data_IF_057909601507
#
_entry.id   IF_057909601507
#
_cell.length_a   1.000
_cell.length_b   1.000
_cell.length_c   1.000
_cell.angle_alpha   90.00
_cell.angle_beta   90.00
_cell.angle_gamma   90.00
#
_symmetry.space_group_name_H-M   'P 1'
#
loop_
_entity.id
_entity.type
_entity.pdbx_description
1 polymer ?
#
# COMPACT_ATOMS: atom_id res chain seq x y z
N UNK A 1 21.09 8.34 17.97
CA UNK A 1 21.29 8.46 16.28
C UNK A 1 22.11 7.74 16.32
N UNK A 2 22.79 6.69 16.52
CA UNK A 2 23.13 5.59 15.26
C UNK A 2 21.53 4.63 15.08
N UNK A 3 20.83 4.41 15.97
CA UNK A 3 19.32 3.78 15.92
C UNK A 3 18.76 4.17 14.50
N UNK A 4 18.34 5.51 14.90
CA UNK A 4 17.17 6.51 14.52
C UNK A 4 18.02 6.69 12.90
N UNK A 5 19.62 6.93 12.69
CA UNK A 5 19.60 7.10 11.02
C UNK A 5 19.79 5.56 10.69
N UNK A 6 19.92 4.49 11.45
CA UNK A 6 19.64 3.12 10.51
C UNK A 6 17.95 2.75 10.57
N UNK A 7 16.88 3.04 11.14
CA UNK A 7 15.73 3.07 11.21
C UNK A 7 15.45 4.03 9.76
N UNK A 8 15.44 5.26 9.42
CA UNK A 8 15.82 5.82 8.16
C UNK A 8 15.92 5.14 6.92
N UNK A 9 17.27 4.94 7.24
CA UNK A 9 17.77 4.30 6.25
C UNK A 9 17.19 3.35 5.47
N UNK A 10 17.16 2.27 6.41
CA UNK A 10 16.11 1.11 6.16
C UNK A 10 14.71 1.13 5.80
N UNK A 11 13.72 2.58 5.97
CA UNK A 11 12.78 2.37 5.39
C UNK A 11 12.80 3.33 4.00
N UNK A 12 14.02 3.99 3.51
CA UNK A 12 14.08 4.33 2.24
C UNK A 12 14.64 3.06 1.31
N UNK A 13 15.81 2.38 1.89
CA UNK A 13 15.71 1.01 1.02
C UNK A 13 14.76 0.05 1.05
N UNK A 14 14.02 0.00 2.19
CA UNK A 14 12.62 -0.83 0.87
C UNK A 14 11.49 -0.31 0.54
N UNK A 15 11.21 1.44 0.70
CA UNK A 15 10.23 1.59 -0.63
C UNK A 15 10.97 1.37 -1.41
N UNK A 16 12.34 1.44 -1.96
CA UNK A 16 13.10 1.68 -3.39
C UNK A 16 12.93 -0.02 -3.44
N UNK A 17 13.27 -0.35 -2.96
CA UNK A 17 12.92 -2.18 -3.19
C UNK A 17 11.36 -2.40 -3.80
N UNK A 18 10.73 -2.20 -2.85
CA UNK A 18 9.22 -2.40 -3.67
C UNK A 18 9.10 -1.41 -4.69
N UNK A 19 9.50 -0.18 -4.52
CA UNK A 19 9.15 0.45 -6.06
C UNK A 19 9.93 0.17 -7.30
N UNK A 20 11.46 -0.78 -7.63
CA UNK A 20 11.65 -1.42 -8.35
C UNK A 20 11.16 -2.45 -9.05
N UNK A 21 10.54 -3.23 -7.71
CA UNK A 21 9.98 -4.54 -7.92
C UNK A 21 8.46 -4.63 -8.63
N UNK A 22 7.86 -2.99 -8.21
CA UNK A 22 6.36 -2.75 -8.66
C UNK A 22 6.94 -2.10 -10.34
N UNK A 23 7.92 -1.74 -10.72
CA UNK A 23 7.89 -1.29 -11.78
C UNK A 23 8.40 -2.07 -12.81
N UNK A 24 8.85 -3.40 -12.59
CA UNK A 24 9.27 -4.53 -13.22
C UNK A 24 8.19 -5.39 -13.56
N UNK A 25 7.14 -5.65 -12.30
CA UNK A 25 5.96 -6.29 -12.46
C UNK A 25 5.46 -5.61 -13.11
N UNK A 26 5.20 -4.76 -13.35
CA UNK A 26 3.95 -3.54 -14.42
C UNK A 26 4.80 -3.80 -15.38
N UNK A 27 6.24 -3.66 -15.99
CA UNK A 27 6.47 -3.49 -17.47
C UNK A 27 5.93 -5.08 -17.73
N UNK A 28 6.66 -5.87 -17.08
CA UNK A 28 6.12 -7.20 -17.71
C UNK A 28 4.47 -7.58 -17.66
N UNK A 29 3.90 -7.27 -17.10
CA UNK A 29 1.95 -7.40 -17.44
C UNK A 29 2.16 -6.81 -18.80
N UNK A 30 2.71 -5.77 -19.25
CA UNK A 30 2.38 -5.01 -20.57
C UNK A 30 3.15 -5.60 -21.00
N UNK A 31 4.17 -5.98 -21.23
CA UNK A 31 4.66 -6.75 -22.48
C UNK A 31 3.92 -8.45 -22.95
N UNK A 32 3.70 -8.95 -21.85
CA UNK A 32 3.07 -9.60 -21.99
C UNK A 32 1.73 -9.70 -22.48
N UNK A 33 0.82 -8.29 -22.41
CA UNK A 33 -0.50 -7.85 -22.70
C UNK A 33 -0.44 -7.53 -23.91
N UNK A 34 0.12 -6.84 -24.65
CA UNK A 34 1.35 -6.24 -26.08
C UNK A 34 0.61 -7.51 -26.59
N UNK A 35 1.85 -8.62 -26.50
CA UNK A 35 2.11 -9.64 -26.96
C UNK A 35 0.76 -10.48 -27.06
N UNK A 36 -0.34 -10.31 -26.57
CA UNK A 36 -1.71 -11.41 -26.58
C UNK A 36 -2.30 -10.64 -28.03
N UNK A 37 -2.33 -9.83 -28.70
CA UNK A 37 -2.90 -9.22 -29.73
C UNK A 37 -2.35 -9.88 -30.84
N UNK A 38 -1.38 -10.19 -30.90
CA UNK A 38 -1.01 -10.89 -32.77
C UNK A 38 -1.52 -12.11 -32.54
N UNK A 39 -2.57 -12.87 -31.30
CA UNK A 39 -2.38 -14.50 -31.25
C UNK A 39 -3.84 -14.73 -30.93
N UNK A 40 -4.40 -13.97 -30.13
CA UNK A 40 -5.93 -13.91 -29.10
C UNK A 40 -6.93 -12.73 -29.95
N UNK A 41 -8.29 -13.30 -29.47
CA UNK A 41 -9.10 -11.88 -29.61
C UNK A 41 -9.59 -11.23 -28.59
N UNK A 42 -10.03 -10.12 -28.30
CA UNK A 42 -10.27 -9.16 -27.03
C UNK A 42 -10.73 -9.72 -26.19
N UNK A 43 -11.97 -10.84 -26.02
CA UNK A 43 -12.79 -11.54 -25.49
C UNK A 43 -11.47 -12.22 -24.38
N UNK A 44 -10.55 -12.80 -25.33
CA UNK A 44 -9.92 -13.84 -24.65
C UNK A 44 -8.61 -13.04 -24.07
N UNK A 45 -8.19 -11.73 -24.75
CA UNK A 45 -7.47 -11.55 -23.85
C UNK A 45 -7.87 -10.70 -22.46
N UNK A 46 -8.85 -10.22 -21.96
CA UNK A 46 -9.44 -10.43 -20.69
C UNK A 46 -9.68 -11.00 -19.89
N UNK A 47 -9.94 -12.46 -20.36
CA UNK A 47 -10.28 -13.14 -19.23
C UNK A 47 -8.78 -13.75 -18.96
N UNK A 48 -7.80 -14.00 -20.10
CA UNK A 48 -6.34 -14.50 -19.61
C UNK A 48 -5.85 -13.58 -18.94
N UNK A 49 -5.71 -12.11 -19.15
CA UNK A 49 -4.32 -10.67 -18.41
C UNK A 49 -5.43 -10.83 -16.79
N UNK A 50 -6.74 -10.80 -16.84
CA UNK A 50 -7.46 -10.40 -15.68
C UNK A 50 -8.26 -11.21 -14.77
N UNK A 51 -8.64 -12.42 -15.28
CA UNK A 51 -9.09 -13.48 -15.00
C UNK A 51 -7.85 -14.25 -14.42
N UNK A 52 -7.80 -15.35 -15.53
CA UNK A 52 -6.47 -16.60 -15.30
C UNK A 52 -5.10 -15.96 -14.59
N UNK A 53 -4.92 -14.94 -15.02
CA UNK A 53 -3.59 -14.29 -14.53
C UNK A 53 -3.40 -13.93 -13.08
N UNK A 54 -4.77 -13.16 -12.64
CA UNK A 54 -4.97 -12.90 -11.47
C UNK A 54 -5.01 -14.05 -10.43
N UNK A 55 -5.47 -15.45 -11.11
CA UNK A 55 -5.89 -16.42 -10.53
C UNK A 55 -5.03 -16.97 -9.99
N UNK A 56 -3.90 -16.57 -11.10
CA UNK A 56 -2.37 -17.06 -10.91
C UNK A 56 -1.79 -16.62 -9.75
N UNK A 57 -1.62 -15.02 -9.78
CA UNK A 57 -1.42 -14.24 -8.70
C UNK A 57 -1.99 -14.56 -7.11
N UNK A 58 -2.97 -14.41 -7.20
CA UNK A 58 -3.78 -15.02 -6.02
C UNK A 58 -2.74 -16.45 -5.21
N UNK A 59 -3.16 -17.42 -6.65
CA UNK A 59 -2.57 -18.54 -6.00
C UNK A 59 -0.75 -18.22 -5.77
N UNK A 60 -0.34 -17.41 -6.16
CA UNK A 60 1.43 -16.91 -6.33
C UNK A 60 1.18 -16.42 -4.72
N UNK A 61 0.86 -15.43 -4.34
CA UNK A 61 0.40 -15.00 -2.85
C UNK A 61 0.13 -15.62 -1.71
N UNK A 62 -0.95 -16.51 -1.94
CA UNK A 62 -1.28 -17.91 -1.09
C UNK A 62 -0.23 -18.69 -0.82
N UNK A 63 0.76 -19.13 -1.75
CA UNK A 63 1.73 -19.97 -1.83
C UNK A 63 2.83 -19.46 -1.23
N UNK A 64 3.05 -18.09 -0.66
CA UNK A 64 3.95 -17.44 -0.07
C UNK A 64 3.45 -17.21 1.17
N UNK A 65 1.95 -16.77 1.59
CA UNK A 65 1.58 -17.15 2.98
C UNK A 65 1.77 -18.40 3.71
N UNK A 66 1.85 -19.52 3.05
CA UNK A 66 1.79 -20.51 3.63
C UNK A 66 3.05 -20.91 3.80
N UNK A 67 4.07 -20.89 2.66
CA UNK A 67 5.36 -20.95 2.58
C UNK A 67 6.33 -20.28 3.79
N UNK A 68 5.63 -18.70 4.01
CA UNK A 68 6.15 -18.10 5.31
C UNK A 68 5.65 -18.13 6.60
N UNK A 69 4.52 -18.57 6.45
CA UNK A 69 3.84 -19.37 7.78
C UNK A 69 4.65 -20.61 8.57
N UNK A 70 4.79 -21.47 7.50
CA UNK A 70 5.01 -22.57 7.74
C UNK A 70 7.22 -22.98 7.86
N UNK A 71 7.43 -21.83 7.02
CA UNK A 71 9.20 -22.09 6.70
C UNK A 71 9.53 -20.41 6.63
N UNK A 72 9.30 -20.20 7.72
CA UNK A 72 10.25 -18.27 7.57
C UNK A 72 11.61 -18.53 7.68
N UNK A 73 12.35 -19.48 8.11
CA UNK A 73 13.17 -19.20 7.97
C UNK A 73 14.34 -19.57 6.53
N UNK A 74 13.53 -20.53 5.93
CA UNK A 74 13.15 -20.48 4.22
C UNK A 74 13.22 -19.52 3.51
N UNK A 75 12.03 -18.97 3.43
CA UNK A 75 11.60 -17.61 3.03
C UNK A 75 12.06 -16.18 3.30
N UNK A 76 12.82 -16.20 4.70
CA UNK A 76 13.26 -15.19 5.00
C UNK A 76 14.92 -15.08 4.51
N UNK A 77 15.77 -16.37 3.97
CA UNK A 77 17.26 -16.64 3.47
C UNK A 77 16.79 -15.34 1.83
N UNK A 78 18.59 -14.81 1.83
CA UNK A 78 18.56 -13.56 1.18
C UNK A 78 18.58 -14.51 -0.15
N UNK A 79 19.28 -16.05 -0.31
CA UNK A 79 19.15 -16.63 -1.32
C UNK A 79 17.87 -17.15 -1.87
N UNK A 80 17.20 -17.38 -1.31
CA UNK A 80 15.71 -17.83 -1.49
C UNK A 80 15.15 -16.41 -2.45
N UNK A 81 15.32 -15.42 -1.92
CA UNK A 81 14.62 -14.00 -2.15
C UNK A 81 15.13 -13.82 -3.50
N UNK A 82 16.33 -14.05 -3.71
CA UNK A 82 17.52 -13.82 -4.76
C UNK A 82 17.17 -14.63 -6.37
N UNK A 83 17.08 -15.93 -5.53
CA UNK A 83 16.55 -16.95 -6.52
C UNK A 83 15.31 -16.39 -7.04
N UNK A 84 13.93 -16.16 -6.17
CA UNK A 84 13.11 -15.78 -6.13
C UNK A 84 12.83 -14.63 -7.91
N UNK A 85 13.29 -13.88 -7.52
CA UNK A 85 13.86 -12.54 -8.69
C UNK A 85 14.65 -13.47 -10.27
N UNK A 86 15.78 -14.32 -9.82
CA UNK A 86 16.42 -14.79 -11.10
C UNK A 86 16.04 -15.87 -12.01
N UNK A 87 14.44 -16.75 -11.53
CA UNK A 87 13.90 -17.35 -12.07
C UNK A 87 12.61 -16.47 -13.38
N UNK A 88 12.67 -15.59 -13.24
CA UNK A 88 11.89 -15.13 -13.55
C UNK A 88 12.56 -14.58 -15.39
N UNK A 89 13.58 -14.57 -15.06
CA UNK A 89 14.49 -14.44 -16.52
C UNK A 89 14.20 -14.95 -17.77
N UNK A 90 14.60 -16.45 -17.22
CA UNK A 90 14.23 -17.25 -18.26
C UNK A 90 12.68 -17.44 -18.97
N UNK A 91 11.35 -17.31 -17.94
CA UNK A 91 10.16 -17.14 -18.63
C UNK A 91 9.97 -15.88 -19.20
N UNK A 92 10.55 -14.65 -18.89
CA UNK A 92 10.51 -13.36 -19.77
C UNK A 92 10.79 -13.71 -20.89
N UNK A 93 12.12 -14.46 -21.03
CA UNK A 93 12.84 -14.88 -22.49
C UNK A 93 12.01 -15.80 -23.34
N UNK A 94 11.52 -16.59 -22.43
CA UNK A 94 10.70 -18.27 -23.17
C UNK A 94 9.56 -17.03 -23.58
N UNK A 95 8.40 -15.99 -23.14
CA UNK A 95 7.75 -15.01 -23.52
C UNK A 95 7.96 -14.53 -24.76
N UNK A 96 8.81 -13.77 -24.67
CA UNK A 96 9.40 -12.91 -26.24
C UNK A 96 10.17 -13.37 -26.85
N UNK A 97 11.02 -14.43 -27.08
CA UNK A 97 11.69 -14.73 -28.26
C UNK A 97 10.46 -16.10 -28.65
N UNK A 98 10.15 -17.01 -27.95
CA UNK A 98 9.40 -17.52 -28.47
C UNK A 98 7.82 -18.31 -28.22
N UNK A 99 7.40 -17.24 -28.99
CA UNK A 99 5.95 -16.86 -29.14
C UNK A 99 5.21 -17.66 -30.17
N UNK A 100 4.85 -18.96 -29.01
CA UNK A 100 3.35 -19.72 -29.44
C UNK A 100 2.58 -19.82 -28.66
N UNK A 101 0.97 -19.54 -28.98
CA UNK A 101 0.23 -19.13 -28.76
C UNK A 101 -0.06 -20.33 -27.16
N UNK A 102 -0.39 -21.55 -27.08
CA UNK A 102 -0.14 -21.84 -25.76
C UNK A 102 0.96 -21.77 -25.07
N UNK A 103 2.28 -21.64 -25.72
CA UNK A 103 2.88 -21.38 -24.59
C UNK A 103 2.96 -19.66 -24.43
N UNK A 104 2.47 -18.93 -24.77
CA UNK A 104 2.36 -17.36 -24.40
C UNK A 104 1.25 -17.91 -22.96
N UNK A 105 0.23 -18.57 -22.84
CA UNK A 105 -0.26 -18.74 -21.94
C UNK A 105 -0.11 -19.37 -20.85
N UNK A 106 0.77 -20.62 -21.05
CA UNK A 106 1.68 -20.86 -20.22
C UNK A 106 2.52 -20.22 -19.32
N UNK A 107 2.97 -19.33 -20.17
CA UNK A 107 4.26 -18.31 -19.64
C UNK A 107 3.35 -17.58 -18.82
N UNK A 108 2.26 -16.78 -18.74
CA UNK A 108 1.73 -15.85 -18.63
C UNK A 108 1.15 -16.20 -17.11
N UNK A 109 0.81 -17.43 -17.09
CA UNK A 109 0.28 -17.80 -16.05
C UNK A 109 1.85 -18.19 -14.99
N UNK A 110 2.59 -18.66 -14.97
CA UNK A 110 3.82 -18.96 -14.49
C UNK A 110 4.36 -17.70 -14.22
N UNK A 111 4.03 -16.55 -14.82
CA UNK A 111 4.96 -14.97 -14.33
C UNK A 111 3.68 -14.27 -13.99
N UNK A 112 2.47 -14.93 -13.55
CA UNK A 112 2.02 -14.09 -12.48
C UNK A 112 2.00 -14.87 -10.91
N UNK A 113 2.37 -16.56 -10.88
CA UNK A 113 2.05 -16.98 -9.73
C UNK A 113 3.79 -16.47 -9.34
N UNK A 114 5.01 -16.25 -10.31
CA UNK A 114 6.09 -15.53 -9.60
C UNK A 114 5.72 -14.23 -9.23
N UNK A 115 5.09 -12.99 -9.82
CA UNK A 115 4.44 -11.58 -9.70
C UNK A 115 3.76 -12.23 -8.24
N UNK A 116 2.99 -12.77 -7.73
CA UNK A 116 2.33 -13.09 -6.55
C UNK A 116 3.30 -13.34 -5.39
N UNK A 117 4.33 -14.25 -5.50
CA UNK A 117 5.47 -14.58 -4.85
C UNK A 117 6.53 -13.42 -4.77
N UNK A 118 6.62 -12.64 -5.21
CA UNK A 118 7.52 -11.20 -5.09
C UNK A 118 6.35 -9.87 -4.63
N UNK A 119 5.23 -10.20 -4.64
CA UNK A 119 4.66 -8.96 -3.71
C UNK A 119 4.23 -9.45 -2.46
N UNK A 120 3.99 -10.97 -2.62
CA UNK A 120 4.09 -11.35 -1.01
C UNK A 120 5.02 -11.15 0.10
N UNK A 121 5.96 -11.29 -0.80
CA UNK A 121 7.58 -10.71 -0.30
C UNK A 121 7.63 -9.20 0.01
N UNK A 122 7.12 -8.20 -1.00
CA UNK A 122 7.52 -7.00 -0.72
C UNK A 122 6.24 -6.95 0.16
N UNK A 123 5.26 -7.04 0.48
CA UNK A 123 4.05 -6.68 1.38
C UNK A 123 4.77 -7.11 3.09
N UNK A 124 5.44 -8.25 3.17
CA UNK A 124 5.90 -9.01 4.52
C UNK A 124 7.18 -8.11 4.95
N UNK A 125 7.95 -7.50 3.79
CA UNK A 125 9.34 -6.45 4.06
C UNK A 125 8.33 -5.49 4.52
N UNK A 126 8.01 -4.51 3.44
CA UNK A 126 7.17 -3.58 4.20
C UNK A 126 6.45 -3.71 5.97
N UNK A 127 5.75 -4.71 5.70
CA UNK A 127 5.01 -4.93 7.38
C UNK A 127 6.32 -5.13 8.67
N UNK A 128 7.24 -5.24 8.17
CA UNK A 128 8.30 -5.69 9.10
C UNK A 128 9.41 -4.62 9.50
N UNK A 129 9.52 -3.48 8.42
CA UNK A 129 10.48 -2.15 8.35
C UNK A 129 9.75 -1.29 8.11
N UNK A 130 8.56 -1.14 7.92
CA UNK A 130 7.85 0.36 7.38
C UNK A 130 7.37 0.64 8.51
N UNK A 131 7.73 1.73 9.28
CA UNK A 131 6.67 2.23 10.67
C UNK A 131 5.00 2.01 10.12
N UNK A 132 4.06 1.45 11.01
CA UNK A 132 2.74 1.46 10.85
C UNK A 132 1.80 3.21 10.34
N UNK A 133 2.65 3.66 10.77
CA UNK A 133 2.33 5.40 10.15
C UNK A 133 2.60 5.84 9.28
N UNK A 134 3.23 5.00 8.37
CA UNK A 134 3.77 5.61 6.72
C UNK A 134 3.92 4.13 6.09
N UNK A 135 2.84 3.28 6.26
CA UNK A 135 2.65 1.72 5.06
C UNK A 135 1.79 2.34 4.21
N UNK A 136 0.43 3.39 4.15
CA UNK A 136 0.13 3.28 3.11
C UNK A 136 1.06 4.65 2.42
N UNK A 137 1.71 5.36 2.63
CA UNK A 137 2.72 6.19 1.27
C UNK A 137 3.55 5.27 1.19
N UNK A 138 4.26 4.69 1.89
CA UNK A 138 4.88 3.58 0.76
C UNK A 138 4.68 3.13 -0.05
N UNK A 139 3.60 2.32 0.36
CA UNK A 139 2.60 1.28 -0.80
C UNK A 139 2.45 2.30 -1.86
N UNK A 140 1.65 3.94 -2.12
CA UNK A 140 1.19 4.46 -2.49
C UNK A 140 2.43 5.10 -3.56
N UNK A 141 3.80 5.54 -2.83
CA UNK A 141 4.71 5.70 -4.20
C UNK A 141 5.33 4.82 -4.59
N UNK A 142 5.59 3.89 -4.01
CA UNK A 142 5.98 2.61 -4.89
C UNK A 142 5.35 2.08 -5.93
N UNK A 143 3.80 1.76 -5.33
CA UNK A 143 3.28 1.51 -6.99
C UNK A 143 2.88 2.52 -7.84
N UNK A 144 3.12 3.67 -7.47
CA UNK A 144 3.64 5.08 -8.14
C UNK A 144 4.16 4.96 -9.06
N UNK A 145 5.48 4.76 -8.09
CA UNK A 145 6.22 4.73 -9.45
C UNK A 145 6.16 3.85 -10.71
N UNK A 146 6.15 2.37 -10.22
CA UNK A 146 5.26 1.39 -11.61
C UNK A 146 5.00 1.92 -12.22
N UNK A 147 3.21 2.74 -11.68
CA UNK A 147 2.44 2.85 -12.77
C UNK A 147 3.12 4.37 -13.67
N UNK A 148 3.96 5.05 -13.51
CA UNK A 148 4.42 6.39 -14.19
C UNK A 148 5.06 5.92 -14.91
N UNK A 149 6.46 4.94 -14.13
CA UNK A 149 7.60 4.65 -14.86
C UNK A 149 7.70 3.35 -15.93
N UNK A 150 6.56 2.90 -16.12
CA UNK A 150 5.65 2.10 -17.28
C UNK A 150 4.88 2.98 -18.59
N UNK A 151 4.15 4.05 -18.07
CA UNK A 151 3.73 5.13 -18.79
C UNK A 151 5.01 5.73 -19.90
N UNK A 152 5.82 6.55 -18.40
CA UNK A 152 6.58 7.25 -19.30
C UNK A 152 7.73 6.07 -19.96
N UNK A 153 8.32 5.18 -19.36
CA UNK A 153 8.78 3.93 -20.59
C UNK A 153 7.97 4.26 -21.94
N UNK A 154 6.90 3.63 -22.05
CA UNK A 154 6.17 3.69 -22.84
C UNK A 154 6.07 4.61 -24.17
N UNK A 155 5.71 6.12 -23.34
CA UNK A 155 5.77 7.54 -24.14
C UNK A 155 7.61 7.74 -24.97
N UNK A 156 7.95 7.35 -24.10
CA UNK A 156 9.85 7.76 -24.68
C UNK A 156 9.89 6.71 -25.88
N UNK A 157 9.44 5.38 -25.61
CA UNK A 157 10.37 4.54 -26.83
C UNK A 157 9.26 3.56 -28.05
N UNK A 158 8.07 4.40 -27.92
CA UNK A 158 7.49 4.22 -28.93
C UNK A 158 7.19 2.68 -29.71
N UNK A 159 6.89 1.81 -28.56
CA UNK A 159 6.90 0.17 -28.50
C UNK A 159 7.32 -0.59 -28.13
N UNK A 160 9.04 -0.42 -27.09
CA UNK A 160 9.45 -1.10 -26.47
C UNK A 160 8.64 -2.50 -25.93
N UNK A 161 7.59 -2.05 -25.07
CA UNK A 161 6.82 -3.08 -24.50
C UNK A 161 6.61 -4.88 -25.41
N UNK A 162 6.62 -4.62 -26.71
CA UNK A 162 6.94 -5.81 -27.43
C UNK A 162 8.20 -6.00 -28.09
N UNK A 163 8.95 -5.33 -27.74
CA UNK A 163 10.62 -5.34 -28.00
C UNK A 163 11.28 -6.59 -27.57
N UNK A 164 12.73 -7.04 -27.74
CA UNK A 164 13.36 -7.95 -27.13
C UNK A 164 14.40 -6.98 -26.59
N UNK A 165 14.31 -5.42 -26.38
CA UNK A 165 14.68 -4.27 -25.32
C UNK A 165 14.31 -4.53 -24.25
N UNK A 166 12.98 -4.88 -24.27
CA UNK A 166 11.99 -4.86 -22.36
C UNK A 166 13.23 -6.20 -21.89
N UNK A 167 13.67 -7.04 -23.04
CA UNK A 167 14.28 -8.07 -21.70
C UNK A 167 15.61 -7.45 -20.99
N UNK A 168 15.84 -6.70 -21.89
CA UNK A 168 17.56 -5.73 -21.45
C UNK A 168 16.95 -4.77 -20.15
N UNK A 169 15.90 -4.52 -20.21
CA UNK A 169 15.15 -3.43 -18.79
C UNK A 169 14.98 -4.48 -17.76
N UNK A 170 14.18 -5.27 -17.98
CA UNK A 170 13.79 -6.36 -16.91
C UNK A 170 15.15 -6.39 -16.47
N UNK A 171 16.05 -7.22 -17.34
CA UNK A 171 17.26 -8.13 -16.29
C UNK A 171 18.12 -6.48 -15.68
N UNK A 172 17.94 -5.35 -15.98
CA UNK A 172 18.61 -4.53 -15.31
C UNK A 172 17.96 -4.19 -13.93
N UNK A 173 16.65 -3.96 -13.76
CA UNK A 173 15.95 -4.11 -12.54
C UNK A 173 15.74 -5.41 -11.89
N UNK A 174 16.38 -6.44 -12.11
CA UNK A 174 16.31 -7.71 -11.50
C UNK A 174 18.11 -7.27 -10.89
N UNK A 175 18.61 -6.94 -11.70
CA UNK A 175 20.11 -7.10 -10.88
C UNK A 175 20.06 -5.91 -10.11
N UNK A 176 19.65 -4.43 -10.16
CA UNK A 176 18.99 -3.73 -9.00
C UNK A 176 18.51 -4.08 -7.90
N UNK A 177 17.35 -4.73 -8.27
CA UNK A 177 17.11 -5.57 -6.84
C UNK A 177 18.06 -6.59 -6.32
N UNK A 178 18.24 -7.39 -7.08
CA UNK A 178 19.66 -7.83 -6.18
C UNK A 178 20.47 -7.49 -5.37
N UNK A 179 21.35 -6.28 -5.71
CA UNK A 179 21.99 -5.63 -5.13
C UNK A 179 21.36 -5.40 -3.93
N UNK A 180 20.33 -4.13 -4.02
CA UNK A 180 19.46 -3.83 -3.13
C UNK A 180 18.85 -4.62 -2.04
N UNK A 181 19.07 -6.24 -2.31
CA UNK A 181 18.54 -7.13 -1.10
C UNK A 181 20.21 -7.81 -1.00
N UNK A 182 20.71 -7.76 -1.56
CA UNK A 182 22.39 -8.05 -0.82
C UNK A 182 22.84 -6.56 -0.18
N UNK A 183 22.78 -5.68 -0.39
CA UNK A 183 23.50 -4.38 0.52
C UNK A 183 22.04 -4.26 1.88
N UNK A 184 21.25 -5.09 1.97
CA UNK A 184 20.12 -4.43 3.17
C UNK A 184 20.82 -5.83 4.05
N UNK A 185 21.31 -6.41 4.68
CA UNK A 185 22.49 -7.20 5.26
C UNK A 185 21.47 -7.33 6.63
N UNK A 186 21.62 -6.37 7.30
CA UNK A 186 21.33 -6.50 9.31
C UNK A 186 19.66 -6.15 8.83
N UNK A 187 19.08 -6.49 8.06
CA UNK A 187 17.21 -6.13 8.64
C UNK A 187 16.17 -7.85 8.89
N UNK A 188 17.16 -8.68 8.06
CA UNK A 188 16.67 -9.87 8.04
C UNK A 188 17.20 -11.37 9.20
N UNK A 189 17.82 -10.21 10.10
CA UNK A 189 18.30 -11.52 10.67
C UNK A 189 17.90 -11.26 12.34
N UNK A 190 16.87 -10.08 12.72
CA UNK A 190 16.68 -10.09 13.88
C UNK A 190 14.36 -11.13 14.15
N UNK A 191 14.82 -12.00 13.48
CA UNK A 191 13.62 -13.06 14.56
C UNK A 191 14.16 -13.34 15.54
N UNK A 192 15.27 -14.07 16.17
CA UNK A 192 15.55 -14.66 16.88
C UNK A 192 16.51 -13.93 18.08
N UNK A 193 16.63 -12.86 18.66
CA UNK A 193 17.06 -12.24 19.95
C UNK A 193 16.32 -11.71 20.62
N UNK A 194 15.25 -12.14 21.03
CA UNK A 194 14.16 -12.21 21.73
C UNK A 194 14.59 -11.42 23.13
N UNK A 195 15.70 -10.98 23.55
CA UNK A 195 16.13 -10.36 24.43
C UNK A 195 16.80 -9.16 24.22
N UNK A 196 15.49 -7.64 24.26
CA UNK A 196 16.18 -6.22 23.96
C UNK A 196 15.93 -5.72 25.55
N UNK A 197 16.21 -5.82 26.44
CA UNK A 197 16.24 -4.86 27.43
C UNK A 197 16.68 -3.49 26.86
N UNK A 198 15.86 -2.20 27.24
CA UNK A 198 16.08 -1.21 26.66
C UNK A 198 15.05 -0.55 25.95
N UNK A 199 14.48 0.15 27.10
CA UNK A 199 13.70 1.16 26.95
C UNK A 199 13.57 2.30 26.23
N UNK A 200 12.69 2.49 24.78
CA UNK A 200 12.70 3.06 23.96
C UNK A 200 11.12 3.05 23.14
N UNK A 201 10.12 4.39 24.04
CA UNK A 201 9.69 4.55 22.90
C UNK A 201 8.52 4.06 22.08
N UNK A 202 7.47 3.25 23.30
CA UNK A 202 6.31 2.82 22.84
C UNK A 202 5.00 3.55 21.88
N UNK A 203 5.05 3.79 21.17
CA UNK A 203 4.09 4.39 20.78
C UNK A 203 2.86 3.87 21.11
N UNK A 204 1.96 4.38 21.70
CA UNK A 204 0.69 4.07 22.07
C UNK A 204 -0.20 3.83 20.99
N UNK A 205 0.03 3.01 20.20
CA UNK A 205 -0.86 1.98 19.56
C UNK A 205 -1.45 0.69 20.20
N UNK A 206 -2.24 0.23 20.67
CA UNK A 206 -2.95 -0.80 21.38
C UNK A 206 -2.60 -2.06 20.42
N UNK A 207 -1.52 -2.85 20.82
CA UNK A 207 -1.22 -4.12 20.22
C UNK A 207 -2.02 -4.88 19.87
N UNK A 208 -2.31 -4.94 18.37
CA UNK A 208 -3.71 -5.49 18.50
C UNK A 208 -3.85 -7.51 18.38
N UNK A 209 -3.84 -8.00 19.62
CA UNK A 209 -3.88 -9.43 19.79
C UNK A 209 -4.93 -10.20 18.55
N UNK A 210 -4.43 -11.10 17.77
CA UNK A 210 -5.32 -11.64 16.92
C UNK A 210 -5.69 -13.23 17.42
N UNK A 211 -5.18 -13.29 19.00
CA UNK A 211 -5.44 -14.18 19.91
C UNK A 211 -7.36 -13.98 20.32
N UNK A 212 -7.63 -12.90 20.56
CA UNK A 212 -8.92 -12.50 20.79
C UNK A 212 -9.71 -12.11 19.66
N UNK A 213 -10.90 -12.62 20.12
CA UNK A 213 -12.44 -12.76 19.25
C UNK A 213 -12.49 -12.15 18.49
N UNK A 214 -12.12 -10.29 19.64
CA UNK A 214 -12.08 -9.11 18.38
C UNK A 214 -11.36 -8.71 17.73
N UNK A 215 -10.15 -9.51 18.09
CA UNK A 215 -9.27 -9.37 16.72
C UNK A 215 -9.34 -10.18 15.70
N UNK A 216 -9.74 -11.32 16.17
CA UNK A 216 -10.52 -12.50 14.41
C UNK A 216 -11.50 -12.42 14.13
N UNK A 217 -12.90 -11.62 14.55
CA UNK A 217 -13.80 -10.76 14.32
C UNK A 217 -13.04 -9.53 12.84
N UNK A 218 -12.35 -8.87 13.70
CA UNK A 218 -11.87 -7.73 12.50
C UNK A 218 -10.94 -8.89 11.07
N UNK A 219 -10.25 -9.19 11.69
CA UNK A 219 -9.74 -9.73 10.14
C UNK A 219 -10.59 -10.27 9.56
N UNK A 220 -11.70 -11.11 10.01
CA UNK A 220 -12.59 -11.55 8.78
C UNK A 220 -13.29 -10.95 8.37
N UNK A 221 -13.94 -9.57 8.73
CA UNK A 221 -14.86 -8.73 8.20
C UNK A 221 -14.24 -7.96 7.40
N UNK A 222 -12.39 -7.63 7.53
CA UNK A 222 -11.31 -6.67 6.87
C UNK A 222 -11.70 -7.83 5.25
N UNK A 223 -11.13 -9.27 5.32
CA UNK A 223 -11.52 -9.92 4.24
C UNK A 223 -12.63 -9.88 3.24
N UNK A 224 -13.95 -10.35 4.27
CA UNK A 224 -15.48 -9.81 3.60
C UNK A 224 -15.18 -8.50 2.67
N UNK A 225 -15.14 -7.16 3.53
CA UNK A 225 -14.72 -6.00 2.76
C UNK A 225 -13.66 -6.07 1.30
N UNK A 226 -13.00 -6.50 1.24
CA UNK A 226 -12.31 -6.67 0.57
C UNK A 226 -12.71 -7.83 -0.78
N UNK A 227 -13.39 -8.70 -0.37
CA UNK A 227 -14.16 -9.92 -1.33
C UNK A 227 -15.52 -8.83 -2.11
N UNK A 228 -15.79 -7.91 -1.71
CA UNK A 228 -17.06 -7.31 -1.68
C UNK A 228 -16.55 -6.00 -2.70
N UNK A 229 -15.46 -5.52 -2.50
CA UNK A 229 -14.55 -4.21 -3.28
C UNK A 229 -14.04 -5.16 -4.62
N UNK A 230 -13.93 -6.28 -4.46
CA UNK A 230 -12.55 -6.43 -5.09
C UNK A 230 -13.52 -6.90 -6.46
N UNK A 231 -14.81 -7.38 -6.83
CA UNK A 231 -15.48 -7.41 -8.22
C UNK A 231 -16.16 -6.50 -8.34
N UNK A 232 -16.43 -5.36 -7.45
CA UNK A 232 -17.01 -4.38 -7.96
C UNK A 232 -15.90 -3.36 -8.55
N UNK A 233 -14.69 -3.50 -8.31
CA UNK A 233 -14.03 -3.12 -8.67
C UNK A 233 -13.36 -3.62 -10.17
N UNK A 234 -13.04 -4.75 -10.32
CA UNK A 234 -13.15 -5.46 -11.17
C UNK A 234 -13.79 -5.17 -11.98
N UNK A 235 -15.52 -5.28 -12.25
CA UNK A 235 -16.24 -4.30 -13.67
C UNK A 235 -16.31 -3.45 -13.69
N UNK A 236 -15.82 -2.25 -12.82
CA UNK A 236 -15.49 -0.90 -13.83
C UNK A 236 -14.22 -1.02 -14.50
N UNK A 237 -13.12 -1.74 -14.08
CA UNK A 237 -11.81 -1.83 -14.79
C UNK A 237 -11.96 -2.68 -16.05
N UNK A 238 -13.09 -3.96 -16.45
CA UNK A 238 -13.20 -4.34 -17.48
C UNK A 238 -14.19 -3.59 -18.90
N UNK A 239 -15.11 -2.59 -17.84
CA UNK A 239 -15.42 -1.61 -18.93
C UNK A 239 -14.84 -0.59 -19.19
N UNK A 240 -13.74 -0.25 -18.47
CA UNK A 240 -12.55 0.57 -18.84
C UNK A 240 -11.94 0.52 -19.89
N UNK A 241 -11.37 -0.99 -20.13
CA UNK A 241 -10.86 -1.79 -21.26
C UNK A 241 -11.38 -1.78 -22.05
N UNK A 242 -12.79 -2.22 -22.28
CA UNK A 242 -13.64 -2.08 -23.11
C UNK A 242 -13.84 -0.64 -23.96
N UNK A 243 -13.86 0.15 -23.17
CA UNK A 243 -14.43 1.60 -23.60
C UNK A 243 -13.05 2.20 -24.24
N UNK A 244 -11.69 2.05 -23.81
CA UNK A 244 -10.61 2.37 -24.18
C UNK A 244 -10.42 1.92 -25.15
N UNK A 245 -10.54 0.93 -25.58
CA UNK A 245 -10.80 -0.34 -27.29
C UNK A 245 -11.59 0.92 -28.05
N UNK A 246 -12.37 0.88 -27.83
CA UNK A 246 -13.81 1.87 -29.05
C UNK A 246 -13.32 3.37 -28.89
N UNK A 247 -12.26 4.07 -28.63
CA UNK A 247 -11.96 5.31 -28.39
C UNK A 247 -10.45 5.68 -28.83
N UNK A 248 -9.88 4.34 -29.17
CA UNK A 248 -8.57 4.69 -29.35
C UNK A 248 -7.43 5.25 -28.31
N UNK A 249 -7.95 4.95 -27.58
CA UNK A 249 -7.46 5.88 -25.76
C UNK A 249 -6.06 5.19 -25.64
N UNK A 250 -5.15 5.86 -25.58
CA UNK A 250 -3.13 5.18 -24.91
C UNK A 250 -4.20 4.86 -23.90
N UNK A 251 -3.76 3.04 -23.45
CA UNK A 251 -3.91 2.37 -22.77
C UNK A 251 -2.94 3.26 -21.32
N UNK A 252 -1.64 3.71 -21.61
CA UNK A 252 -0.39 3.71 -20.65
C UNK A 252 -0.85 5.09 -19.94
N UNK A 253 -1.56 6.21 -21.10
CA UNK A 253 -1.99 7.66 -20.44
C UNK A 253 -2.79 7.66 -19.09
N UNK A 254 -3.81 6.66 -18.97
CA UNK A 254 -4.25 6.84 -17.62
C UNK A 254 -3.61 6.24 -16.10
N UNK A 255 -2.26 5.74 -16.61
CA UNK A 255 -1.29 5.61 -15.61
C UNK A 255 -0.55 6.26 -14.84
N UNK A 256 -0.74 7.34 -15.21
CA UNK A 256 -0.02 8.69 -15.06
C UNK A 256 -1.19 9.27 -13.86
N UNK A 257 -2.32 9.23 -14.00
CA UNK A 257 -3.72 9.29 -13.18
C UNK A 257 -3.78 8.52 -11.88
N UNK A 258 -3.48 7.07 -12.32
CA UNK A 258 -3.62 6.33 -11.34
C UNK A 258 -2.22 6.56 -10.13
N UNK A 259 -1.08 6.92 -10.33
CA UNK A 259 0.39 6.99 -10.06
C UNK A 259 -0.14 8.33 -9.24
N UNK A 260 -0.88 9.46 -9.54
CA UNK A 260 -1.31 10.78 -8.46
C UNK A 260 -1.73 10.18 -7.59
N UNK A 261 -3.18 9.11 -7.77
CA UNK A 261 -4.21 8.44 -7.02
C UNK A 261 -3.20 7.68 -5.69
N UNK A 262 -2.70 6.62 -6.13
CA UNK A 262 -1.95 6.19 -5.48
C UNK A 262 -1.09 7.10 -4.41
N UNK A 263 -0.32 7.76 -4.24
CA UNK A 263 -0.06 8.86 -3.65
C UNK A 263 -0.68 9.66 -2.69
N UNK A 264 -1.70 10.14 -3.61
CA UNK A 264 -2.99 10.81 -2.41
C UNK A 264 -3.54 9.68 -1.84
N UNK A 265 -4.00 8.85 -2.07
CA UNK A 265 -4.51 7.42 -1.29
C UNK A 265 -3.74 7.12 0.25
N UNK A 266 -2.19 6.85 -0.26
CA UNK A 266 -1.33 6.68 0.37
C UNK A 266 -1.16 7.37 2.00
N UNK A 267 -1.40 9.13 1.40
CA UNK A 267 -1.41 10.26 2.73
C UNK A 267 -2.37 10.42 3.16
N UNK A 268 -3.49 10.15 2.56
CA UNK A 268 -4.75 10.05 3.61
C UNK A 268 -4.85 9.26 4.05
N UNK A 269 -4.44 7.61 3.53
CA UNK A 269 -4.71 6.93 4.54
C UNK A 269 -4.44 6.68 5.93
N UNK A 270 -2.44 7.36 5.56
CA UNK A 270 -2.00 7.11 6.84
C UNK A 270 -2.13 8.81 8.00
N UNK A 271 -2.79 9.66 7.21
CA UNK A 271 -3.02 10.71 8.31
C UNK A 271 -4.24 10.38 8.45
N UNK A 272 -5.62 9.30 8.43
CA UNK A 272 -6.34 8.90 9.22
C UNK A 272 -6.86 7.57 8.36
N UNK A 273 -6.86 6.40 9.17
CA UNK A 273 -7.28 5.30 8.75
C UNK A 273 -8.51 5.25 8.35
N UNK A 274 -9.53 5.61 8.86
CA UNK A 274 -10.96 5.67 8.93
C UNK A 274 -11.30 6.55 7.43
N UNK A 275 -11.20 7.91 7.64
CA UNK A 275 -11.04 8.46 6.50
C UNK A 275 -10.56 8.08 5.04
N UNK A 276 -9.65 7.46 5.13
CA UNK A 276 -8.97 6.52 3.86
C UNK A 276 -9.76 5.33 3.45
N UNK A 277 -10.20 4.91 4.86
CA UNK A 277 -11.25 3.75 4.08
C UNK A 277 -12.65 4.19 3.95
N UNK A 278 -12.77 5.14 4.06
CA UNK A 278 -14.29 5.62 3.44
C UNK A 278 -14.35 6.36 2.06
N UNK A 279 -12.80 6.84 2.03
CA UNK A 279 -12.09 7.18 0.49
C UNK A 279 -12.61 5.70 -0.54
N UNK A 280 -11.72 4.69 0.03
CA UNK A 280 -11.72 3.81 -0.82
C UNK A 280 -12.97 3.14 -1.13
N UNK A 281 -14.66 3.22 -0.07
CA UNK A 281 -15.70 2.81 0.08
C UNK A 281 -15.97 3.44 -1.52
N UNK A 282 -16.30 5.01 -0.88
CA UNK A 282 -16.68 5.69 -2.03
C UNK A 282 -16.49 5.58 -3.21
N UNK A 283 -14.59 5.47 -3.52
CA UNK A 283 -13.93 5.17 -4.75
C UNK A 283 -14.99 4.16 -5.81
N UNK A 284 -15.44 3.03 -5.25
CA UNK A 284 -15.79 2.31 -5.84
C UNK A 284 -17.51 2.51 -6.83
N UNK A 285 -17.61 3.62 -6.13
CA UNK A 285 -18.51 4.44 -7.14
C UNK A 285 -18.83 5.06 -8.73
N UNK A 286 -17.61 4.75 -9.05
CA UNK A 286 -16.68 5.06 -10.31
C UNK A 286 -17.36 4.00 -11.29
N UNK A 287 -17.81 2.83 -11.51
CA UNK A 287 -18.16 1.66 -12.22
C UNK A 287 -19.32 1.94 -12.73
N UNK A 288 -20.33 3.12 -11.98
CA UNK A 288 -21.86 3.28 -12.01
C UNK A 288 -21.53 4.88 -12.96
N UNK A 289 -20.77 5.85 -12.74
CA UNK A 289 -20.39 6.98 -13.92
C UNK A 289 -19.99 6.70 -14.86
N UNK A 290 -18.65 5.50 -14.68
CA UNK A 290 -18.19 5.30 -16.53
C UNK A 290 -19.87 4.82 -17.46
N UNK A 291 -20.56 3.56 -16.85
CA UNK A 291 -21.26 3.38 -17.82
C UNK A 291 -22.23 4.49 -17.88
N UNK A 292 -22.44 5.34 -16.98
CA UNK A 292 -23.95 6.20 -17.21
C UNK A 292 -22.78 6.87 -18.84
N UNK A 293 -21.71 7.60 -18.48
CA UNK A 293 -21.27 8.50 -19.70
C UNK A 293 -20.39 7.82 -20.23
N UNK A 294 -20.72 6.44 -21.28
CA UNK A 294 -20.38 5.47 -22.00
C UNK A 294 -20.48 6.15 -23.21
N UNK A 295 -21.36 6.81 -23.58
CA UNK A 295 -21.98 7.43 -25.26
C UNK A 295 -21.66 8.71 -25.20
N UNK A 296 -21.04 9.36 -24.20
CA UNK A 296 -20.42 10.63 -24.57
C UNK A 296 -19.05 11.27 -24.72
N UNK A 297 -18.81 10.98 -25.97
CA UNK A 297 -17.16 10.98 -26.75
C UNK A 297 -16.37 11.98 -25.60
N UNK A 298 -17.36 13.18 -26.05
CA UNK A 298 -16.28 14.32 -24.67
C UNK A 298 -15.75 13.97 -23.80
N UNK A 299 -16.67 13.50 -22.83
CA UNK A 299 -16.43 13.58 -21.03
C UNK A 299 -15.52 11.98 -20.69
N UNK A 300 -15.74 10.45 -21.58
CA UNK A 300 -15.50 9.83 -21.40
C UNK A 300 -14.13 9.55 -21.17
N UNK A 301 -13.05 10.55 -21.66
CA UNK A 301 -11.30 10.95 -21.65
C UNK A 301 -11.16 10.72 -20.10
N UNK A 302 -11.59 12.09 -20.07
CA UNK A 302 -11.74 12.74 -18.96
C UNK A 302 -12.02 11.78 -17.49
N UNK A 303 -13.32 11.30 -17.99
CA UNK A 303 -13.72 10.43 -16.26
C UNK A 303 -13.33 8.61 -16.67
N UNK A 304 -12.35 8.29 -17.23
CA UNK A 304 -11.67 6.81 -17.86
C UNK A 304 -10.60 7.68 -16.62
N UNK A 305 -9.40 8.84 -16.86
CA UNK A 305 -8.56 9.32 -15.86
C UNK A 305 -8.85 9.93 -14.87
N UNK A 306 -9.58 10.39 -14.21
CA UNK A 306 -10.67 10.21 -12.74
C UNK A 306 -10.53 8.92 -12.01
N UNK A 307 -11.60 7.84 -13.13
CA UNK A 307 -11.59 6.46 -13.06
C UNK A 307 -10.45 5.57 -12.13
N UNK A 308 -9.55 5.66 -12.60
CA UNK A 308 -7.73 5.64 -12.60
C UNK A 308 -7.63 6.48 -11.49
N UNK A 309 -7.73 7.64 -11.17
CA UNK A 309 -7.11 8.56 -10.07
C UNK A 309 -7.93 7.59 -8.88
N UNK A 310 -8.85 7.53 -8.68
CA UNK A 310 -9.88 7.12 -7.85
C UNK A 310 -9.64 5.62 -7.59
N UNK A 311 -9.29 4.76 -8.28
CA UNK A 311 -8.75 3.21 -8.30
C UNK A 311 -7.87 3.05 -7.10
N UNK A 312 -7.05 3.69 -7.15
CA UNK A 312 -5.62 4.29 -6.52
C UNK A 312 -6.11 4.07 -4.70
N UNK A 313 -7.45 4.13 -3.98
CA UNK A 313 -7.74 4.11 -3.17
C UNK A 313 -8.39 2.64 -2.48
N UNK A 314 -8.61 2.56 -3.54
CA UNK A 314 -9.22 0.75 -3.59
C UNK A 314 -7.58 0.21 -3.38
N UNK A 315 -6.72 0.15 -4.12
CA UNK A 315 -5.69 -0.22 -3.93
C UNK A 315 -4.56 -0.01 -2.72
N UNK A 316 -4.58 0.77 -2.25
CA UNK A 316 -3.93 1.30 -1.24
C UNK A 316 -4.39 0.75 0.16
N UNK A 317 -5.76 0.95 0.45
CA UNK A 317 -6.38 0.61 1.44
C UNK A 317 -6.46 -1.52 1.37
N UNK A 318 -6.82 -1.85 0.44
CA UNK A 318 -7.06 -3.40 0.46
C UNK A 318 -5.27 -3.81 0.76
N UNK A 319 -3.98 -2.99 0.64
CA UNK A 319 -2.62 -3.63 0.92
C UNK A 319 -2.36 -2.89 2.25
N UNK A 320 -2.10 -1.87 2.57
CA UNK A 320 -1.97 -1.09 3.68
C UNK A 320 -2.51 -1.38 4.81
N UNK A 321 -4.09 -1.76 4.67
CA UNK A 321 -4.61 -2.37 6.25
C UNK A 321 -4.57 -3.59 5.95
N UNK A 322 -3.69 -4.66 5.56
CA UNK A 322 -3.12 -5.79 5.79
C UNK A 322 -2.05 -5.82 6.05
N UNK A 323 -1.33 -4.99 5.42
CA UNK A 323 0.27 -4.79 5.97
C UNK A 323 -0.03 -4.02 7.51
N UNK A 324 -0.34 -3.11 7.74
CA UNK A 324 -0.58 -2.67 9.26
C UNK A 324 -1.40 -3.44 10.00
N UNK A 325 -1.97 -4.15 9.92
CA UNK A 325 -2.69 -5.51 11.06
C UNK A 325 -1.35 -6.58 10.83
N UNK A 326 -0.87 -6.97 10.05
CA UNK A 326 0.55 -8.27 10.13
C UNK A 326 1.47 -7.35 11.13
N UNK A 327 1.95 -6.13 11.05
CA UNK A 327 2.19 -5.41 11.73
C UNK A 327 2.07 -5.32 13.08
N UNK A 328 1.13 -4.81 13.45
CA UNK A 328 0.53 -4.51 14.73
C UNK A 328 0.28 -5.98 15.38
N UNK A 329 -0.37 -6.57 14.80
CA UNK A 329 -0.30 -8.38 15.53
C UNK A 329 1.07 -9.29 15.33
N UNK A 330 2.20 -8.39 14.92
CA UNK A 330 3.34 -9.52 15.31
C UNK A 330 3.00 -11.08 14.11
N UNK A 331 2.34 -11.25 12.74
CA UNK A 331 1.95 -12.23 12.34
C UNK A 331 2.13 -11.18 10.54
N UNK A 332 3.58 -11.22 10.21
CA UNK A 332 3.71 -10.96 8.94
C UNK A 332 3.44 -11.71 7.62
N UNK A 333 3.18 -13.24 7.79
CA UNK A 333 2.61 -13.56 7.07
C UNK A 333 0.91 -13.21 6.41
N UNK A 334 0.25 -12.33 7.46
CA UNK A 334 -0.89 -11.61 6.60
C UNK A 334 -1.01 -10.14 6.02
N UNK A 335 0.54 -9.93 5.70
CA UNK A 335 0.62 -8.69 4.94
C UNK A 335 -0.03 -8.94 3.85
N UNK A 336 0.53 -9.54 2.66
CA UNK A 336 0.02 -10.09 1.20
C UNK A 336 -1.44 -10.79 1.13
N UNK A 337 -2.32 -10.76 2.60
CA UNK A 337 -3.86 -11.46 1.95
C UNK A 337 -4.52 -10.54 1.85
N UNK A 338 -4.88 -9.17 1.90
CA UNK A 338 -5.42 -8.76 1.50
C UNK A 338 -5.61 -8.14 -0.11
N UNK A 339 -3.96 -8.51 -0.74
CA UNK A 339 -4.28 -8.62 -1.89
C UNK A 339 -4.54 -10.33 -2.55
N UNK A 340 -4.40 -10.86 -1.69
CA UNK A 340 -4.80 -12.52 -2.14
C UNK A 340 -6.19 -12.98 -2.58
N UNK A 341 -6.70 -12.30 -1.40
CA UNK A 341 -8.11 -12.27 -1.79
C UNK A 341 -9.13 -11.17 -2.36
N UNK A 342 -8.37 -9.77 -2.71
CA UNK A 342 -8.54 -9.71 -4.13
C UNK A 342 -8.46 -10.28 -5.03
N UNK A 343 -7.18 -10.63 -5.50
CA UNK A 343 -6.94 -11.25 -6.73
C UNK A 343 -7.69 -12.53 -7.03
N UNK A 344 -8.04 -13.25 -6.01
CA UNK A 344 -8.64 -14.46 -6.24
C UNK A 344 -9.99 -13.90 -6.90
N UNK A 345 -10.82 -12.70 -6.41
CA UNK A 345 -12.16 -12.29 -6.21
C UNK A 345 -12.10 -11.52 -7.57
N UNK A 346 -11.56 -10.78 -7.70
CA UNK A 346 -11.40 -10.23 -9.08
C UNK A 346 -11.74 -11.32 -10.14
N UNK A 347 -10.61 -12.06 -10.18
CA UNK A 347 -10.57 -13.37 -11.30
C UNK A 347 -11.93 -13.87 -11.58
N UNK A 348 -12.34 -14.62 -10.20
CA UNK A 348 -13.31 -15.03 -9.97
C UNK A 348 -14.48 -14.20 -11.28
N UNK A 349 -14.67 -12.76 -10.82
CA UNK A 349 -15.86 -12.32 -11.12
C UNK A 349 -15.20 -11.88 -12.93
N UNK A 350 -14.16 -11.64 -13.53
CA UNK A 350 -13.71 -11.76 -14.99
C UNK A 350 -14.30 -12.56 -15.05
N UNK A 351 -13.50 -13.89 -14.93
CA UNK A 351 -13.88 -15.51 -15.59
C UNK A 351 -15.63 -15.22 -15.65
N UNK A 352 -16.38 -15.16 -14.40
CA UNK A 352 -17.60 -15.26 -14.53
C UNK A 352 -18.53 -13.99 -15.85
N UNK A 353 -18.20 -12.88 -15.96
CA UNK A 353 -18.63 -12.18 -16.98
C UNK A 353 -17.98 -12.79 -18.26
N UNK A 354 -17.01 -13.21 -18.59
CA UNK A 354 -16.98 -13.57 -20.05
C UNK A 354 -17.34 -14.39 -20.22
N UNK A 355 -18.29 -15.73 -19.04
CA UNK A 355 -19.18 -17.31 -19.91
C UNK A 355 -20.39 -16.13 -20.11
N UNK A 356 -20.82 -15.05 -19.32
CA UNK A 356 -22.36 -14.82 -18.96
C UNK A 356 -22.64 -13.95 -20.63
N UNK A 357 -21.52 -13.11 -20.43
CA UNK A 357 -21.48 -12.13 -21.50
C UNK A 357 -23.05 -10.85 -20.73
N UNK A 358 -22.04 -10.55 -19.72
CA UNK A 358 -22.84 -9.15 -18.72
C UNK A 358 -23.30 -8.00 -19.50
N UNK A 359 -24.16 -7.61 -20.01
CA UNK A 359 -24.47 -6.23 -20.74
C UNK A 359 -23.80 -5.03 -19.48
N UNK A 360 -24.50 -3.82 -20.07
CA UNK A 360 -23.71 -2.71 -19.49
C UNK A 360 -25.06 -2.59 -17.99
N UNK A 361 -26.30 -2.77 -18.51
CA UNK A 361 -27.73 -3.04 -17.05
C UNK A 361 -27.06 -3.86 -16.22
N UNK A 362 -27.00 -4.86 -16.67
CA UNK A 362 -26.08 -6.50 -15.72
C UNK A 362 -25.27 -5.89 -14.68
N UNK A 363 -24.00 -5.07 -15.25
CA UNK A 363 -23.10 -5.02 -14.58
C UNK A 363 -23.62 -3.36 -13.73
N UNK A 364 -24.40 -2.11 -13.98
CA UNK A 364 -24.92 -1.46 -13.01
C UNK A 364 -25.73 -2.59 -11.62
N UNK A 365 -26.22 -3.09 -11.76
CA UNK A 365 -27.14 -3.83 -11.21
C UNK A 365 -26.29 -4.37 -9.74
N UNK A 366 -25.57 -5.32 -10.69
CA UNK A 366 -24.60 -6.35 -9.80
C UNK A 366 -23.80 -5.36 -9.06
N UNK A 367 -23.02 -4.16 -9.75
CA UNK A 367 -22.27 -3.22 -8.75
C UNK A 367 -23.26 -2.31 -7.67
N UNK A 368 -24.27 -2.43 -7.97
CA UNK A 368 -25.54 -1.43 -7.10
C UNK A 368 -25.64 -2.39 -5.75
N UNK A 369 -26.28 -3.65 -5.93
CA UNK A 369 -26.73 -4.72 -5.03
C UNK A 369 -25.10 -5.46 -4.07
N UNK A 370 -23.95 -5.11 -4.75
CA UNK A 370 -22.72 -5.32 -4.14
C UNK A 370 -22.17 -3.69 -3.08
N UNK A 371 -22.69 -3.08 -3.46
CA UNK A 371 -22.45 -1.79 -2.71
C UNK A 371 -22.81 -1.56 -1.29
N UNK A 372 -24.56 -1.79 -1.38
CA UNK A 372 -25.38 -1.95 -0.15
C UNK A 372 -24.39 -2.75 0.83
N UNK A 373 -23.90 -4.51 0.68
CA UNK A 373 -23.55 -5.03 1.76
C UNK A 373 -22.20 -4.37 1.84
N UNK A 374 -21.43 -3.86 0.77
CA UNK A 374 -19.93 -3.54 1.38
C UNK A 374 -20.64 -2.58 2.40
N UNK A 375 -21.07 -1.42 2.34
CA UNK A 375 -21.23 0.13 2.76
C UNK A 375 -21.56 -0.73 4.65
N UNK A 376 -22.76 -1.41 4.86
CA UNK A 376 -22.77 -1.73 6.27
C UNK A 376 -21.76 -3.04 6.76
N UNK A 377 -21.28 -3.95 6.18
CA UNK A 377 -19.96 -4.17 6.81
C UNK A 377 -18.84 -4.17 6.87
N UNK A 378 -18.72 -2.68 5.86
CA UNK A 378 -17.40 -1.99 6.39
C UNK A 378 -17.91 -0.64 7.85
N UNK A 379 -18.87 -0.94 7.72
CA UNK A 379 -18.95 0.23 9.08
C UNK A 379 -19.10 -0.59 10.29
N UNK A 380 -19.51 -2.00 10.08
CA UNK A 380 -19.74 -2.78 11.29
C UNK A 380 -18.03 -3.14 11.07
N UNK A 381 -17.25 -3.14 10.35
CA UNK A 381 -15.90 -3.15 10.70
C UNK A 381 -15.25 -2.20 11.34
N UNK A 382 -15.40 -1.10 11.09
CA UNK A 382 -15.10 0.46 11.53
C UNK A 382 -15.42 0.19 13.01
N UNK A 383 -16.71 0.09 13.43
CA UNK A 383 -17.46 -0.12 14.57
C UNK A 383 -16.74 -1.42 15.74
N UNK A 384 -16.20 -2.45 15.04
CA UNK A 384 -15.96 -3.55 15.93
C UNK A 384 -14.16 -2.90 16.11
N UNK A 385 -13.59 -2.14 15.01
CA UNK A 385 -12.28 -1.69 14.78
C UNK A 385 -12.11 -0.05 15.97
N UNK A 386 -13.03 -0.01 16.09
CA UNK A 386 -12.55 1.89 16.41
C UNK A 386 -13.63 1.93 17.09
N UNK A 387 -14.11 0.81 18.73
CA UNK A 387 -15.24 0.61 19.46
C UNK A 387 -15.62 2.27 20.37
N UNK A 388 -16.45 2.87 20.10
CA UNK A 388 -17.07 3.92 20.11
C UNK A 388 -16.32 4.54 21.86
N UNK A 389 -16.35 3.61 22.80
CA UNK A 389 -15.71 3.95 24.26
C UNK A 389 -14.12 4.51 24.17
N UNK A 390 -13.44 3.61 23.62
CA UNK A 390 -11.87 3.74 22.89
C UNK A 390 -11.93 5.31 22.75
N UNK A 391 -12.59 5.66 21.19
CA UNK A 391 -12.62 6.38 20.36
C UNK A 391 -13.06 8.08 21.49
N UNK A 392 -13.90 7.39 22.10
CA UNK A 392 -14.32 8.98 22.65
C UNK A 392 -13.30 9.44 24.16
N UNK A 393 -12.77 8.03 24.25
CA UNK A 393 -11.94 8.53 25.45
C UNK A 393 -10.56 9.30 24.94
N UNK A 394 -9.93 8.92 23.74
CA UNK A 394 -9.02 9.12 23.04
C UNK A 394 -9.40 10.81 22.79
N UNK A 395 -10.59 10.86 21.68
CA UNK A 395 -10.57 12.41 21.47
C UNK A 395 -10.68 12.94 22.76
N UNK A 396 -11.36 12.76 23.94
CA UNK A 396 -11.49 12.93 25.30
C UNK A 396 -10.04 14.12 25.41
N UNK A 397 -8.93 13.15 25.58
CA UNK A 397 -7.48 13.21 25.41
C UNK A 397 -6.89 13.95 24.99
N UNK A 398 -7.18 14.18 24.05
CA UNK A 398 -6.41 14.51 23.04
C UNK A 398 -7.30 16.29 22.92
N UNK A 399 -8.38 16.84 23.30
CA UNK A 399 -8.97 17.97 23.16
C UNK A 399 -8.46 18.13 24.96
N UNK A 400 -8.36 17.73 25.55
CA UNK A 400 -7.76 17.97 27.03
C UNK A 400 -6.17 18.14 27.04
N UNK A 401 -5.70 17.51 26.13
CA UNK A 401 -4.41 18.43 26.03
C UNK A 401 -3.74 19.58 25.39
N UNK A 402 -4.82 19.83 24.47
CA UNK A 402 -5.14 20.57 23.63
C UNK A 402 -5.50 22.08 24.71
N UNK A 403 -6.37 21.71 25.59
CA UNK A 403 -6.72 22.61 26.19
C UNK A 403 -5.86 22.89 27.26
N UNK A 404 -4.88 21.88 27.94
CA UNK A 404 -3.76 22.34 28.89
C UNK A 404 -2.66 22.83 27.83
N UNK A 405 -2.12 22.55 26.82
CA UNK A 405 -1.67 23.29 26.32
C UNK A 405 -1.91 24.78 26.13
N UNK A 406 -2.95 25.30 25.80
CA UNK A 406 -3.06 26.69 25.30
C UNK A 406 -3.22 27.16 26.84
N UNK A 407 -3.96 26.62 28.09
CA UNK A 407 -4.04 27.24 29.15
C UNK A 407 -2.43 27.19 29.51
N UNK A 408 -1.61 26.24 29.52
CA UNK A 408 -0.32 26.75 30.26
C UNK A 408 0.42 28.09 29.01
N UNK A 409 0.00 27.98 28.01
CA UNK A 409 1.10 29.08 27.29
C UNK A 409 0.76 30.28 27.53
N UNK A 410 -1.18 30.12 27.48
CA UNK A 410 -1.56 31.34 27.96
C UNK A 410 -1.15 32.21 29.35
N UNK A 411 -1.02 31.14 30.38
CA UNK A 411 -0.53 31.76 31.68
C UNK A 411 0.53 32.09 31.80
N UNK A 412 1.57 32.03 30.78
CA UNK A 412 3.40 32.30 30.92
C UNK A 412 3.37 33.19 29.93
N UNK A 413 2.52 33.37 28.96
CA UNK A 413 2.61 34.04 27.62
C UNK A 413 3.39 33.51 26.67
N UNK A 414 3.77 32.54 26.71
CA UNK A 414 4.59 31.58 25.93
C UNK A 414 4.42 31.66 24.51
N UNK A 415 5.00 31.90 23.39
CA UNK A 415 5.07 32.21 22.25
C UNK A 415 4.79 30.75 21.72
N UNK A 416 4.27 30.56 20.39
CA UNK A 416 3.76 28.90 19.55
C UNK A 416 4.97 27.81 19.59
N UNK A 417 6.32 28.63 19.24
CA UNK A 417 7.31 27.94 19.56
C UNK A 417 8.09 27.04 21.34
N UNK A 418 7.63 27.74 21.83
CA UNK A 418 8.19 27.59 23.14
C UNK A 418 6.62 26.85 23.98
N UNK A 419 5.80 27.08 23.71
CA UNK A 419 4.39 25.96 24.04
C UNK A 419 4.92 24.48 23.61
N UNK A 420 5.59 24.23 22.06
CA UNK A 420 5.77 23.24 21.57
C UNK A 420 7.11 22.68 21.94
N UNK A 421 8.07 23.35 22.33
CA UNK A 421 8.84 23.28 23.62
C UNK A 421 8.71 22.93 24.90
N UNK A 422 7.59 23.62 25.44
CA UNK A 422 7.30 23.02 26.89
C UNK A 422 6.35 21.82 27.17
N UNK A 423 5.98 21.15 26.17
CA UNK A 423 5.14 20.19 25.64
C UNK A 423 5.92 19.48 26.00
N UNK A 424 7.01 19.20 24.90
CA UNK A 424 8.05 18.24 25.38
C UNK A 424 9.20 18.38 26.43
N UNK A 425 9.38 18.94 26.46
CA UNK A 425 9.63 18.66 28.54
C UNK A 425 8.97 18.61 29.25
N UNK A 426 7.53 18.38 28.89
CA UNK A 426 6.78 17.57 30.08
C UNK A 426 6.40 16.20 30.04
N UNK A 427 7.21 15.65 28.25
CA UNK A 427 7.37 14.71 28.12
C UNK A 427 8.61 14.03 28.75
N UNK A 428 8.94 14.70 29.11
CA UNK A 428 10.98 14.15 30.03
C UNK A 428 11.84 14.30 28.35
N UNK A 429 11.31 14.73 27.46
CA UNK A 429 12.41 14.78 26.17
C UNK A 429 13.55 15.61 26.69
N UNK A 430 14.77 14.92 26.34
CA UNK A 430 16.01 16.19 26.51
C UNK A 430 16.04 16.96 24.72
N UNK A 431 16.73 17.97 25.03
CA UNK A 431 17.21 19.01 24.23
C UNK A 431 17.89 18.52 23.47
N UNK A 432 18.60 17.41 23.10
CA UNK A 432 18.71 17.11 21.81
C UNK A 432 17.52 16.28 20.87
N UNK A 433 16.78 15.66 22.07
CA UNK A 433 15.58 14.70 21.31
C UNK A 433 14.85 15.68 20.28
N UNK A 434 14.32 16.76 21.84
CA UNK A 434 13.32 17.90 21.25
C UNK A 434 14.35 18.82 19.68
N UNK A 435 15.59 19.12 19.89
CA UNK A 435 16.29 19.63 18.45
C UNK A 435 15.92 19.01 17.35
N UNK A 436 15.89 17.60 17.42
CA UNK A 436 15.79 16.42 16.54
C UNK A 436 14.09 16.58 16.08
N UNK A 437 13.28 16.76 16.86
CA UNK A 437 11.55 16.35 16.72
C UNK A 437 11.48 17.80 15.80
N UNK A 438 11.98 18.85 16.01
CA UNK A 438 11.74 20.01 15.79
C UNK A 438 12.47 20.77 14.57
N UNK A 439 13.51 19.95 14.44
CA UNK A 439 14.83 20.27 13.08
C UNK A 439 15.35 21.81 13.90
N UNK A 440 15.57 22.09 15.03
CA UNK A 440 16.66 23.13 15.28
C UNK A 440 17.81 22.50 15.31
N UNK A 441 18.75 23.35 15.81
CA UNK A 441 19.81 23.31 16.36
C UNK A 441 19.77 23.04 18.36
N UNK A 442 20.44 21.98 18.50
CA UNK A 442 20.58 22.06 20.21
C UNK A 442 20.58 23.37 20.99
N UNK A 443 21.31 23.98 20.24
CA UNK A 443 21.78 25.70 21.03
C UNK A 443 20.27 26.52 20.92
N UNK A 444 19.52 26.48 19.61
CA UNK A 444 18.45 26.96 19.69
C UNK A 444 17.26 26.43 20.73
N UNK A 445 17.04 25.09 20.79
CA UNK A 445 16.39 24.17 22.02
C UNK A 445 16.73 25.20 22.77
N UNK A 446 18.12 24.99 23.55
CA UNK A 446 18.88 25.57 24.90
C UNK A 446 18.43 26.93 24.97
N UNK A 447 18.35 27.82 24.02
CA UNK A 447 17.26 29.39 23.95
C UNK A 447 16.56 29.06 24.24
N UNK A 448 15.37 29.14 23.74
CA UNK A 448 13.88 29.00 24.40
C UNK A 448 13.40 27.90 25.35
N UNK A 449 14.31 27.65 25.81
CA UNK A 449 14.07 26.38 27.48
C UNK A 449 14.72 27.17 28.50
N UNK A 450 16.08 28.26 27.84
CA UNK A 450 15.98 29.69 28.69
C UNK A 450 15.17 30.59 28.82
N UNK A 451 14.27 31.00 27.68
CA UNK A 451 13.10 31.62 27.82
C UNK A 451 11.97 31.25 28.08
N UNK A 452 11.63 30.44 28.15
CA UNK A 452 10.18 29.35 29.14
C UNK A 452 10.73 29.55 30.51
N UNK A 453 11.80 29.35 31.09
CA UNK A 453 11.86 29.36 32.59
C UNK A 453 11.86 31.18 32.89
N UNK A 454 12.45 31.76 32.28
CA UNK A 454 12.09 33.49 32.23
C UNK A 454 10.77 34.17 31.84
N UNK A 455 10.19 33.09 31.37
CA UNK A 455 8.66 33.87 31.16
C UNK A 455 7.34 33.08 32.37
N UNK A 456 8.03 31.58 32.92
CA UNK A 456 7.12 31.05 33.87
C UNK A 456 7.88 31.08 34.95
N UNK A 457 8.97 31.90 35.48
CA UNK A 457 9.82 32.04 36.86
C UNK A 457 10.68 30.79 37.28
N UNK A 458 10.61 29.16 36.99
CA UNK A 458 10.93 28.25 37.76
C UNK A 458 12.22 28.36 37.08
N UNK A 459 12.94 27.29 38.30
CA UNK A 459 14.56 27.35 38.64
C UNK A 459 14.97 26.29 37.47
N UNK A 460 14.47 25.22 36.87
CA UNK A 460 14.47 24.65 36.35
C UNK A 460 13.34 23.66 35.26
N UNK A 461 13.53 23.22 34.35
CA UNK A 461 13.11 22.16 33.50
C UNK A 461 12.10 21.36 34.11
N UNK A 462 12.16 20.55 34.84
CA UNK A 462 11.57 19.26 35.60
C UNK A 462 10.33 20.08 36.21
N UNK A 463 11.11 21.23 37.25
CA UNK A 463 9.50 22.00 37.70
C UNK A 463 8.56 22.95 36.32
N UNK A 464 9.37 23.22 34.74
CA UNK A 464 8.15 23.24 34.18
C UNK A 464 7.77 21.81 33.38
N UNK A 465 8.07 21.31 33.34
CA UNK A 465 7.54 19.46 33.07
C UNK A 465 6.35 19.08 34.49
N UNK A 466 6.84 19.36 35.44
CA UNK A 466 5.83 18.81 36.33
C UNK A 466 4.56 19.90 36.61
N UNK A 467 5.08 21.51 36.27
CA UNK A 467 3.55 22.54 36.06
C UNK A 467 2.75 22.47 35.01
N UNK A 468 3.68 21.62 33.89
CA UNK A 468 2.69 21.31 32.91
C UNK A 468 1.92 20.91 32.41
N UNK A 469 2.16 19.65 33.55
CA UNK A 469 1.36 18.14 34.15
C UNK A 469 -0.14 18.63 34.63
N UNK A 470 0.06 19.69 35.52
CA UNK A 470 -0.84 19.90 36.78
C UNK A 470 -2.17 20.42 36.20
#
# INVERSE_FOLDING_TARGET
>A
MKAFFTQNRNFIICCAIIAVVYLLDSLLFFSQFYLMYDFYSKKTIGAVSTGWAYLAQGVGLVSFILLYKTRTHLSARRVFQVLLFLIEVPVIIASILMPGRILLMVMIVILNIIIGLHTGFTFTLAAAHVPVSRLGLCYGLAYAVGAFGTWLISAISGGIMTSYRIIFIDSLLIALIVVFILMYRDAFVNEQDGETDGEDGASEFCELSLDTVKGRKILVLLCIVIAIMAPISSIGTNNNLYVQYCSELNLLAQRSFYAVGLIAAGLIFDKNRIIGGVCSVVSLIYPIVLIMVYHESGLVTLVIGLSYAILGFYAVYRAASFMALASESKRLYLAPLGLAVARICEAVAVLAMSETGCDELTSVILVSVLFIPLVIVFFLMIKEKYSPAEVSAETQRELSSDERRAAFAGQYGLTRREEEIAMFLSEGRSNGEIAELLQLSENTVRFHVSNILKKTGMKDRNEVSRAYRR
#
